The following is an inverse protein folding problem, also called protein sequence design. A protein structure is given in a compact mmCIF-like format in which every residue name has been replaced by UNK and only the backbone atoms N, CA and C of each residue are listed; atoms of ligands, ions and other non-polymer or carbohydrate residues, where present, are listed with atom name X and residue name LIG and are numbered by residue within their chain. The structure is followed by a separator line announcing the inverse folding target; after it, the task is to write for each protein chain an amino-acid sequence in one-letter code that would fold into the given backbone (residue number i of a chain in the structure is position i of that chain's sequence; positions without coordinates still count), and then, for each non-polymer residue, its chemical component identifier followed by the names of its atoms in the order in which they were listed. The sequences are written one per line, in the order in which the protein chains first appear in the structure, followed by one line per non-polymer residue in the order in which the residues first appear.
data_IF_958186646844
#
_entry.id   IF_958186646844
#
_cell.length_a   1.000
_cell.length_b   1.000
_cell.length_c   1.000
_cell.angle_alpha   90.00
_cell.angle_beta   90.00
_cell.angle_gamma   90.00
#
_symmetry.space_group_name_H-M   'P 1'
#
loop_
_entity.id
_entity.type
_entity.pdbx_description
1 polymer ?
#
# COMPACT_ATOMS: atom_id res chain seq x y z
N UNK A 1 53.35 -34.31 -21.69
CA UNK A 1 52.64 -33.05 -21.96
C UNK A 1 51.28 -32.78 -22.93
N UNK A 2 50.68 -32.91 -21.86
CA UNK A 2 48.83 -33.26 -21.86
C UNK A 2 48.24 -31.52 -21.90
N UNK A 3 47.62 -30.91 -22.50
CA UNK A 3 47.37 -29.89 -22.34
C UNK A 3 46.02 -30.01 -21.93
N UNK A 4 45.46 -29.67 -20.96
CA UNK A 4 43.91 -29.18 -20.01
C UNK A 4 43.28 -28.34 -20.85
N UNK A 5 42.34 -27.60 -21.46
CA UNK A 5 41.59 -26.94 -21.88
C UNK A 5 40.30 -26.56 -20.88
N UNK A 6 40.30 -25.31 -19.89
CA UNK A 6 39.24 -24.81 -19.63
C UNK A 6 38.23 -24.21 -20.63
N UNK A 7 37.27 -24.62 -20.73
CA UNK A 7 36.36 -23.83 -21.24
C UNK A 7 35.45 -23.03 -20.27
N UNK A 8 35.58 -21.67 -20.35
CA UNK A 8 34.85 -20.36 -19.94
C UNK A 8 33.75 -20.38 -20.04
N UNK A 9 32.15 -20.62 -19.67
CA UNK A 9 31.12 -20.42 -19.52
C UNK A 9 30.87 -19.06 -19.03
N UNK A 10 30.78 -18.20 -19.80
CA UNK A 10 29.94 -16.56 -19.45
C UNK A 10 28.88 -16.88 -19.26
N UNK A 11 27.67 -16.73 -17.71
CA UNK A 11 26.76 -16.43 -18.03
C UNK A 11 26.46 -15.00 -18.12
N UNK A 12 25.92 -14.41 -18.35
CA UNK A 12 24.71 -13.49 -18.83
C UNK A 12 23.93 -13.35 -18.01
N UNK A 13 24.34 -12.55 -16.09
CA UNK A 13 23.31 -12.25 -15.80
C UNK A 13 22.74 -10.85 -16.18
N UNK A 14 21.28 -11.15 -16.45
CA UNK A 14 20.42 -10.45 -16.81
C UNK A 14 19.64 -9.66 -15.81
N UNK A 15 20.25 -9.10 -15.62
CA UNK A 15 19.29 -7.75 -14.23
C UNK A 15 18.47 -7.19 -14.90
N UNK A 16 16.70 -8.29 -14.55
CA UNK A 16 16.04 -7.24 -14.42
C UNK A 16 15.91 -6.40 -13.30
N UNK A 17 16.44 -5.36 -14.04
CA UNK A 17 16.23 -3.95 -13.16
C UNK A 17 14.42 -3.73 -12.84
N UNK A 18 13.88 -4.55 -11.94
CA UNK A 18 12.50 -4.56 -11.57
C UNK A 18 12.24 -3.17 -10.94
N UNK A 19 10.95 -2.78 -11.63
CA UNK A 19 10.77 -1.23 -11.60
C UNK A 19 9.83 -1.02 -10.21
N UNK A 20 10.68 -0.41 -9.24
CA UNK A 20 10.32 -0.29 -8.15
C UNK A 20 8.82 0.50 -7.61
N UNK A 21 7.72 -0.39 -7.24
CA UNK A 21 6.65 0.67 -7.59
C UNK A 21 6.81 1.37 -6.59
N UNK A 22 5.99 2.67 -6.99
CA UNK A 22 5.90 3.69 -5.87
C UNK A 22 5.02 3.61 -4.68
N UNK A 23 5.82 3.58 -3.50
CA UNK A 23 5.28 3.08 -2.00
C UNK A 23 4.35 3.95 -1.98
N UNK A 24 2.96 4.16 -2.19
CA UNK A 24 2.10 5.90 -1.83
C UNK A 24 1.72 5.57 -0.12
N UNK A 25 1.67 6.25 0.20
CA UNK A 25 1.20 6.73 1.89
C UNK A 25 -0.54 6.16 1.75
N UNK A 26 -0.88 5.54 2.31
CA UNK A 26 -2.16 4.88 2.88
C UNK A 26 -3.28 5.58 2.36
N UNK A 27 -4.30 5.11 2.21
CA UNK A 27 -5.88 5.51 1.51
C UNK A 27 -5.91 5.45 2.63
N UNK A 28 -6.66 7.07 3.18
CA UNK A 28 -7.42 7.07 4.46
C UNK A 28 -8.67 7.03 4.54
N UNK A 29 -9.37 6.98 3.52
CA UNK A 29 -10.73 6.58 3.11
C UNK A 29 -11.11 5.36 2.80
N UNK A 30 -9.42 4.23 2.95
CA UNK A 30 -9.62 2.77 2.53
C UNK A 30 -9.01 2.14 4.00
N UNK A 31 -9.07 2.80 4.99
CA UNK A 31 -8.79 3.08 6.38
C UNK A 31 -7.37 2.34 6.07
N UNK A 32 -6.49 3.13 5.96
CA UNK A 32 -5.05 3.63 5.55
C UNK A 32 -4.41 2.54 4.79
N UNK A 33 -5.43 1.48 3.72
CA UNK A 33 -4.56 1.06 2.84
C UNK A 33 -3.55 1.57 1.80
N UNK A 34 -2.10 0.60 1.84
CA UNK A 34 -1.01 1.15 1.28
C UNK A 34 -1.21 0.20 -0.48
N UNK A 35 -0.70 1.07 -1.27
CA UNK A 35 -1.43 0.83 -2.64
C UNK A 35 -0.34 -0.33 -3.28
N UNK A 36 0.95 -0.61 -2.41
CA UNK A 36 1.49 -1.76 -2.73
C UNK A 36 0.73 -3.14 -2.48
N UNK A 37 -0.28 -3.30 -1.26
CA UNK A 37 -1.09 -4.00 -1.57
C UNK A 37 -2.56 -4.51 -2.57
N UNK A 38 -2.42 -3.27 -3.44
CA UNK A 38 -3.57 -2.73 -3.38
C UNK A 38 -4.02 -3.82 -5.12
N UNK A 39 -2.83 -4.31 -5.97
CA UNK A 39 -3.08 -5.06 -6.69
C UNK A 39 -4.34 -6.27 -7.24
N UNK A 40 -4.52 -6.39 -5.94
CA UNK A 40 -5.66 -7.87 -5.81
C UNK A 40 -7.00 -7.23 -5.17
N UNK A 41 -7.37 -6.28 -5.20
CA UNK A 41 -8.62 -5.22 -4.38
C UNK A 41 -9.84 -6.07 -5.22
N UNK A 42 -10.76 -6.88 -4.61
CA UNK A 42 -12.28 -7.82 -4.80
C UNK A 42 -13.20 -7.15 -4.06
N UNK A 43 -14.31 -6.33 -4.32
CA UNK A 43 -15.52 -6.18 -3.63
C UNK A 43 -16.32 -7.63 -4.20
N UNK A 44 -16.65 -8.09 -2.42
CA UNK A 44 -17.25 -9.19 -2.49
C UNK A 44 -18.78 -8.54 -1.93
N UNK A 45 -19.84 -9.11 -2.15
CA UNK A 45 -21.53 -9.02 -1.71
C UNK A 45 -21.74 -10.33 -1.57
N UNK A 46 -22.92 -10.31 -0.66
CA UNK A 46 -24.08 -11.54 -0.55
C UNK A 46 -23.20 -12.55 0.18
N UNK A 47 -23.37 -14.22 -0.42
CA UNK A 47 -23.04 -14.88 0.29
C UNK A 47 -21.74 -15.30 -0.07
N UNK A 48 -20.81 -14.57 -0.88
CA UNK A 48 -19.57 -15.05 -0.87
C UNK A 48 -18.32 -14.22 -0.07
N UNK A 49 -18.98 -13.05 0.40
CA UNK A 49 -18.83 -12.13 1.45
C UNK A 49 -18.99 -12.70 2.83
N UNK A 50 -19.93 -12.81 3.22
CA UNK A 50 -19.64 -13.76 4.72
C UNK A 50 -19.15 -15.15 4.39
N UNK A 51 -19.01 -16.02 3.06
CA UNK A 51 -17.94 -17.32 4.20
C UNK A 51 -16.68 -16.26 3.78
N UNK A 52 -16.35 -15.42 3.26
CA UNK A 52 -14.93 -14.52 3.28
C UNK A 52 -14.74 -13.88 4.80
N UNK A 53 -16.12 -13.49 5.57
CA UNK A 53 -15.81 -12.62 6.67
C UNK A 53 -15.58 -13.97 7.60
N UNK A 54 -15.98 -14.58 7.85
CA UNK A 54 -15.99 -16.10 8.97
C UNK A 54 -14.54 -16.41 8.68
N UNK A 55 -13.82 -16.04 8.11
CA UNK A 55 -12.13 -16.41 8.32
C UNK A 55 -11.55 -15.75 8.87
N UNK A 56 -11.04 -16.73 10.03
CA UNK A 56 -10.01 -16.06 11.32
C UNK A 56 -8.72 -15.32 10.18
N UNK A 57 -8.29 -14.30 11.08
CA UNK A 57 -6.76 -13.94 10.57
C UNK A 57 -6.84 -13.06 9.55
N UNK A 58 -7.74 -12.89 8.56
CA UNK A 58 -8.46 -11.92 7.59
C UNK A 58 -8.20 -10.39 8.00
N UNK A 59 -8.15 -9.90 8.73
CA UNK A 59 -8.53 -8.92 9.68
C UNK A 59 -7.14 -8.53 10.67
N UNK A 60 -6.46 -9.13 11.09
CA UNK A 60 -4.70 -8.72 11.23
C UNK A 60 -4.25 -7.13 11.03
N UNK A 61 -4.32 -7.34 9.68
CA UNK A 61 -4.11 -5.67 9.31
C UNK A 61 -5.06 -4.61 9.43
N UNK A 62 -6.11 -4.78 9.25
CA UNK A 62 -6.91 -3.66 9.73
C UNK A 62 -6.96 -3.81 11.23
N UNK A 63 -7.15 -4.78 12.51
CA UNK A 63 -7.19 -4.75 13.66
C UNK A 63 -5.77 -3.41 14.43
N UNK A 64 -4.68 -4.35 13.72
CA UNK A 64 -3.40 -3.47 13.57
C UNK A 64 -3.87 -1.75 13.78
N UNK A 65 -3.92 -1.42 12.34
CA UNK A 65 -4.16 -0.28 11.97
C UNK A 65 -5.28 0.78 12.80
N UNK A 66 -6.53 0.14 13.17
CA UNK A 66 -7.63 0.32 13.99
C UNK A 66 -6.76 0.86 15.25
N UNK A 67 -6.26 -0.29 15.91
CA UNK A 67 -5.64 -0.33 17.06
C UNK A 67 -4.80 0.67 17.31
N UNK A 68 -4.06 0.85 16.54
CA UNK A 68 -2.56 1.67 16.61
C UNK A 68 -2.76 3.03 17.00
N UNK A 69 -3.99 3.68 16.44
CA UNK A 69 -4.47 4.84 16.42
C UNK A 69 -4.78 5.02 17.81
N UNK A 70 -5.54 4.09 18.76
CA UNK A 70 -6.14 4.11 20.00
C UNK A 70 -4.69 4.34 20.96
N UNK A 71 -3.77 2.67 20.51
CA UNK A 71 -2.49 2.75 21.50
C UNK A 71 -1.44 3.97 21.58
N UNK A 72 -1.80 4.80 20.34
CA UNK A 72 -0.81 5.87 19.96
C UNK A 72 -0.71 7.00 21.11
N UNK A 73 -2.22 7.12 21.93
CA UNK A 73 -2.47 7.68 22.36
C UNK A 73 -1.67 7.30 23.80
N UNK A 74 -1.17 6.42 24.05
CA UNK A 74 -0.42 5.81 25.32
C UNK A 74 0.85 5.51 25.12
N UNK A 75 1.55 5.61 23.55
CA UNK A 75 2.28 5.25 23.64
C UNK A 75 3.49 6.64 23.24
N UNK A 76 4.07 7.34 23.90
CA UNK A 76 4.51 8.50 23.62
C UNK A 76 6.21 8.76 23.76
N UNK A 77 6.49 7.28 23.46
CA UNK A 77 8.31 7.72 23.79
C UNK A 77 8.85 8.02 22.63
N UNK A 78 9.67 9.12 22.77
CA UNK A 78 10.72 9.67 22.05
C UNK A 78 11.44 9.21 21.57
N UNK A 79 11.67 9.02 19.99
CA UNK A 79 12.69 8.60 19.32
C UNK A 79 14.46 8.83 19.91
N UNK A 80 15.09 7.86 19.79
CA UNK A 80 16.47 7.45 20.91
C UNK A 80 17.32 8.60 19.76
N UNK A 81 18.71 9.24 20.36
CA UNK A 81 19.43 10.24 19.82
C UNK A 81 20.10 9.80 18.46
N UNK A 82 20.87 8.34 19.39
CA UNK A 82 21.36 7.47 18.55
C UNK A 82 20.68 6.82 17.18
N UNK A 83 19.45 6.70 17.20
CA UNK A 83 18.66 6.10 15.97
C UNK A 83 18.53 7.43 15.29
N UNK A 84 18.26 8.38 15.33
CA UNK A 84 18.19 9.54 14.70
C UNK A 84 19.77 10.26 14.20
N UNK A 85 20.53 10.47 14.79
CA UNK A 85 21.73 10.41 14.43
C UNK A 85 22.56 9.75 13.05
N UNK A 86 22.27 8.05 13.56
CA UNK A 86 22.63 7.45 12.89
C UNK A 86 21.99 7.68 10.90
N UNK A 87 20.68 7.80 11.03
CA UNK A 87 19.74 7.29 10.23
C UNK A 87 19.81 8.65 9.51
N UNK A 88 20.03 10.14 10.42
CA UNK A 88 19.94 11.11 9.15
C UNK A 88 21.55 11.58 8.89
N UNK A 89 23.04 10.78 9.56
CA UNK A 89 23.44 11.06 8.85
C UNK A 89 23.51 10.20 7.68
N UNK A 90 23.42 8.68 7.34
CA UNK A 90 23.07 8.36 6.21
C UNK A 90 22.01 8.92 5.20
N UNK A 91 21.01 9.35 5.45
CA UNK A 91 20.07 10.18 4.82
C UNK A 91 20.88 11.63 3.78
N UNK A 92 21.36 11.94 4.63
CA UNK A 92 22.29 13.36 4.25
C UNK A 92 23.31 12.98 3.28
N UNK A 93 24.10 11.93 3.42
CA UNK A 93 24.93 11.73 2.46
C UNK A 93 24.22 11.13 1.39
N UNK A 94 23.32 10.45 0.83
CA UNK A 94 21.98 10.27 -0.02
C UNK A 94 21.58 11.58 -0.48
N UNK A 95 21.12 12.54 -0.22
CA UNK A 95 20.65 13.81 -0.34
C UNK A 95 21.94 14.60 -1.04
N UNK A 96 22.91 14.47 -0.35
CA UNK A 96 24.47 15.10 -1.40
C UNK A 96 24.87 14.44 -2.08
N UNK A 97 24.48 13.01 -2.66
CA UNK A 97 24.60 12.85 -3.79
C UNK A 97 23.44 13.04 -4.88
N UNK A 98 22.55 14.18 -4.70
CA UNK A 98 21.45 14.18 -5.65
C UNK A 98 20.15 13.49 -5.35
N UNK A 99 20.46 11.86 -4.42
CA UNK A 99 19.30 11.52 -4.66
C UNK A 99 18.17 12.27 -3.91
N UNK A 100 17.01 11.73 -4.78
CA UNK A 100 15.37 11.85 -4.15
C UNK A 100 14.77 11.47 -2.66
N UNK A 101 15.25 11.67 -1.91
CA UNK A 101 15.02 10.95 -0.70
C UNK A 101 13.09 11.73 -0.26
N UNK A 102 12.13 11.37 -0.99
CA UNK A 102 10.81 11.04 0.12
C UNK A 102 10.40 10.59 0.97
N UNK A 103 9.63 11.38 2.01
CA UNK A 103 9.59 10.89 3.71
C UNK A 103 8.72 9.91 3.66
N UNK A 104 7.15 9.92 2.90
CA UNK A 104 6.61 8.93 2.85
C UNK A 104 6.95 7.50 2.87
N UNK A 105 8.30 7.28 1.55
CA UNK A 105 8.48 6.49 0.81
C UNK A 105 9.85 5.75 1.87
N UNK A 106 10.63 6.30 1.91
CA UNK A 106 11.97 5.98 2.81
C UNK A 106 11.91 6.04 4.60
N UNK A 107 10.54 6.59 5.08
CA UNK A 107 10.30 6.33 6.06
C UNK A 107 9.79 4.83 6.80
N UNK A 108 8.79 4.49 5.99
CA UNK A 108 8.06 3.12 6.22
C UNK A 108 9.00 1.86 6.05
N UNK A 109 9.76 2.26 4.82
CA UNK A 109 10.57 1.57 4.25
C UNK A 109 11.56 0.56 5.39
N UNK A 110 12.11 1.87 5.38
CA UNK A 110 12.92 1.40 6.64
C UNK A 110 12.51 0.82 8.21
N UNK A 111 11.61 1.36 8.66
CA UNK A 111 11.29 0.78 9.71
C UNK A 111 10.30 -0.30 9.66
N UNK A 112 9.76 -0.76 8.50
CA UNK A 112 9.41 -2.03 8.32
C UNK A 112 10.95 -3.09 8.09
N UNK A 113 11.77 -2.85 7.35
CA UNK A 113 12.87 -3.68 7.68
C UNK A 113 13.19 -4.06 9.18
N UNK A 114 13.30 -3.52 10.38
CA UNK A 114 12.95 -3.67 11.70
C UNK A 114 11.90 -4.24 11.73
N UNK A 115 10.79 -4.66 11.54
CA UNK A 115 10.01 -5.35 11.80
C UNK A 115 10.17 -7.12 11.77
N UNK A 116 10.88 -7.38 10.62
CA UNK A 116 11.11 -8.74 10.74
C UNK A 116 12.02 -9.40 11.53
N UNK A 117 12.74 -8.20 11.99
CA UNK A 117 14.18 -8.74 13.10
C UNK A 117 13.21 -8.88 14.62
N UNK A 118 12.48 -8.42 14.61
CA UNK A 118 11.72 -7.82 16.26
C UNK A 118 10.31 -9.18 16.36
N UNK A 119 9.59 -9.34 15.08
CA UNK A 119 8.59 -10.12 15.14
C UNK A 119 9.39 -11.45 14.88
N UNK A 120 10.58 -12.22 14.35
CA UNK A 120 10.86 -13.15 14.08
C UNK A 120 10.34 -14.34 14.99
N UNK A 121 10.95 -13.68 16.26
CA UNK A 121 10.70 -15.11 17.75
C UNK A 121 9.37 -15.08 18.15
N UNK A 122 7.98 -14.00 17.61
CA UNK A 122 7.04 -14.10 17.96
C UNK A 122 5.97 -15.05 18.05
N UNK A 123 4.79 -15.41 18.99
CA UNK A 123 4.18 -17.18 18.96
C UNK A 123 3.02 -16.21 17.44
N UNK A 124 2.81 -15.31 17.31
CA UNK A 124 2.05 -14.99 15.95
C UNK A 124 2.75 -13.69 15.88
N UNK A 125 3.95 -14.59 14.18
CA UNK A 125 4.75 -13.52 13.83
C UNK A 125 3.36 -12.63 12.96
N UNK A 126 3.01 -13.14 12.43
CA UNK A 126 1.83 -12.10 11.44
C UNK A 126 0.95 -11.16 12.29
N UNK A 127 0.90 -11.31 13.37
CA UNK A 127 -0.04 -10.35 14.14
C UNK A 127 1.02 -9.68 14.83
N UNK A 128 2.23 -9.87 15.19
CA UNK A 128 3.60 -8.92 15.48
C UNK A 128 3.56 -8.17 14.41
N UNK A 129 3.88 -8.62 13.14
CA UNK A 129 4.25 -8.02 11.64
C UNK A 129 3.33 -6.97 11.43
N UNK A 130 2.10 -7.41 11.15
CA UNK A 130 0.99 -6.27 11.08
C UNK A 130 0.70 -5.01 11.83
N UNK A 131 1.01 -5.23 13.47
CA UNK A 131 1.38 -3.95 14.72
C UNK A 131 2.42 -3.35 14.50
N UNK A 132 3.24 -3.92 13.72
CA UNK A 132 4.75 -3.50 13.64
C UNK A 132 4.52 -2.39 12.49
N UNK A 133 4.15 -3.12 10.76
CA UNK A 133 3.95 -2.38 10.09
C UNK A 133 2.74 -1.09 10.25
N UNK A 134 1.58 -1.30 10.95
CA UNK A 134 0.49 -0.23 11.32
C UNK A 134 0.96 0.83 12.28
N UNK A 135 2.40 0.29 13.21
CA UNK A 135 3.15 1.14 13.80
C UNK A 135 3.87 2.28 13.06
N UNK A 136 4.61 1.77 12.52
CA UNK A 136 5.35 2.36 11.20
C UNK A 136 4.74 3.57 10.36
N UNK A 137 3.65 3.10 10.02
CA UNK A 137 2.75 4.01 8.35
C UNK A 137 1.95 5.00 9.93
N UNK A 138 1.57 4.56 10.71
CA UNK A 138 1.45 5.59 11.66
C UNK A 138 2.04 6.97 12.07
N UNK A 139 3.22 6.45 12.48
CA UNK A 139 4.50 7.27 12.70
C UNK A 139 4.79 7.98 11.69
N UNK A 140 5.22 7.30 10.91
CA UNK A 140 5.39 8.30 9.45
C UNK A 140 4.63 8.75 8.80
N UNK A 141 3.61 8.58 8.41
CA UNK A 141 2.29 9.36 8.20
C UNK A 141 2.38 10.67 9.06
N UNK A 142 2.03 10.58 10.24
CA UNK A 142 2.33 11.95 11.03
C UNK A 142 3.24 12.73 10.78
N UNK A 143 4.77 12.07 10.62
CA UNK A 143 5.84 12.98 10.83
C UNK A 143 5.80 13.41 9.41
N UNK A 144 5.52 12.66 8.32
CA UNK A 144 6.22 12.97 6.79
C UNK A 144 4.80 13.83 6.33
N UNK A 145 3.79 14.11 6.49
CA UNK A 145 2.89 14.45 6.16
C UNK A 145 3.06 16.19 6.14
N UNK A 146 3.58 17.17 7.35
CA UNK A 146 3.93 18.46 6.74
C UNK A 146 4.75 18.33 6.06
N UNK A 147 5.82 17.73 5.51
CA UNK A 147 7.12 18.33 4.64
C UNK A 147 6.87 17.51 3.08
N UNK A 148 5.71 17.09 2.48
CA UNK A 148 5.72 16.79 1.14
C UNK A 148 6.20 17.64 -0.02
N UNK A 149 6.69 18.80 0.50
CA UNK A 149 7.40 19.73 -0.42
C UNK A 149 8.71 20.54 -0.29
N UNK A 150 9.10 19.54 1.28
CA UNK A 150 10.47 20.15 1.65
C UNK A 150 11.63 19.54 0.96
N UNK A 151 12.86 20.17 1.24
CA UNK A 151 14.33 19.85 0.64
C UNK A 151 14.08 18.52 1.11
N UNK A 152 15.15 18.18 0.50
CA UNK A 152 15.99 16.65 0.82
C UNK A 152 16.02 16.16 2.50
N UNK A 153 16.78 17.43 2.89
CA UNK A 153 17.16 17.34 4.17
C UNK A 153 16.21 17.32 5.23
N UNK A 154 15.32 18.00 5.13
CA UNK A 154 13.65 17.81 5.80
C UNK A 154 12.98 16.94 5.88
N UNK A 155 13.02 16.24 4.72
CA UNK A 155 12.84 14.64 4.26
C UNK A 155 13.20 14.21 5.40
N UNK A 156 14.89 13.76 5.26
CA UNK A 156 15.49 12.80 6.20
C UNK A 156 15.26 13.22 7.72
N UNK A 157 15.29 14.12 8.27
CA UNK A 157 15.19 14.41 9.24
C UNK A 157 13.63 13.97 9.73
N UNK A 158 12.38 14.31 9.34
CA UNK A 158 11.43 13.99 9.97
C UNK A 158 10.89 12.87 9.70
N UNK A 159 11.98 11.64 8.12
CA UNK A 159 12.09 10.29 8.17
C UNK A 159 12.65 9.90 9.53
N UNK A 160 13.52 10.15 9.59
CA UNK A 160 14.42 9.37 10.85
C UNK A 160 13.70 9.54 12.18
N UNK A 161 13.05 10.57 12.22
CA UNK A 161 12.10 10.93 13.51
C UNK A 161 10.38 10.14 13.59
N UNK A 162 10.19 10.04 12.56
CA UNK A 162 9.00 9.07 12.46
C UNK A 162 9.63 7.48 12.39
N UNK A 163 10.54 6.72 11.89
CA UNK A 163 10.99 5.63 11.94
C UNK A 163 11.57 5.40 13.45
N UNK A 164 12.37 6.29 14.03
CA UNK A 164 13.44 5.53 15.19
C UNK A 164 11.73 6.23 15.99
N UNK A 165 10.38 7.13 15.97
CA UNK A 165 9.82 7.01 17.15
C UNK A 165 8.75 6.14 16.57
N UNK A 166 8.69 5.45 15.91
CA UNK A 166 8.09 3.97 15.38
C UNK A 166 8.39 2.97 16.69
N UNK A 167 10.27 2.51 15.54
CA UNK A 167 11.13 1.66 16.78
C UNK A 167 10.77 1.87 18.48
N UNK A 168 11.19 3.30 18.87
CA UNK A 168 10.68 3.32 20.35
C UNK A 168 9.72 2.79 20.98
N UNK A 169 8.52 2.99 20.29
CA UNK A 169 6.87 3.13 20.78
C UNK A 169 6.71 1.05 20.46
N UNK A 170 7.46 0.53 19.18
CA UNK A 170 6.95 -1.13 19.04
C UNK A 170 6.47 -1.96 20.53
N UNK A 171 7.63 -1.78 20.97
CA UNK A 171 7.07 -3.14 21.99
C UNK A 171 5.23 -2.47 23.16
N UNK A 172 5.56 -1.07 23.33
CA UNK A 172 4.30 -0.07 23.85
C UNK A 172 2.90 -0.72 22.99
N UNK A 173 3.01 -0.50 21.90
CA UNK A 173 2.15 -0.88 20.58
C UNK A 173 1.60 -1.88 20.61
N UNK A 174 2.65 -2.83 20.64
CA UNK A 174 2.29 -4.46 20.45
C UNK A 174 1.68 -4.47 21.45
N UNK A 175 2.08 -4.85 22.94
CA UNK A 175 1.71 -4.65 23.78
C UNK A 175 0.07 -4.30 24.17
N UNK A 176 0.08 -3.52 23.87
CA UNK A 176 -1.57 -2.43 23.58
C UNK A 176 -2.59 -3.38 22.49
N UNK A 177 -1.73 -3.44 21.24
CA UNK A 177 -2.63 -3.82 20.66
C UNK A 177 -3.19 -5.28 21.20
N UNK A 178 -2.38 -6.41 21.36
CA UNK A 178 -2.59 -7.62 21.53
C UNK A 178 -3.44 -8.03 22.91
N UNK A 179 -4.15 -6.93 23.60
CA UNK A 179 -4.99 -6.88 24.14
C UNK A 179 -6.14 -6.31 23.94
N UNK A 180 -6.25 -5.92 22.99
CA UNK A 180 -7.07 -5.34 21.97
C UNK A 180 -8.02 -6.42 20.90
N UNK A 181 -7.23 -7.55 20.22
CA UNK A 181 -6.36 -7.60 19.24
C UNK A 181 -7.92 -8.65 18.86
N UNK A 182 -8.48 -9.13 19.53
CA UNK A 182 -9.36 -10.55 20.30
C UNK A 182 -10.57 -9.69 19.81
N UNK A 183 -11.12 -8.55 20.30
CA UNK A 183 -12.20 -7.93 20.33
C UNK A 183 -12.45 -7.10 19.28
N UNK A 184 -11.25 -6.68 18.51
CA UNK A 184 -11.29 -5.56 17.05
C UNK A 184 -11.57 -6.94 16.22
N UNK A 185 -11.09 -8.10 16.29
CA UNK A 185 -11.17 -9.33 15.11
C UNK A 185 -12.82 -9.49 15.19
N UNK A 186 -13.65 -9.31 16.22
CA UNK A 186 -14.81 -9.87 16.14
C UNK A 186 -15.95 -9.00 16.17
N UNK A 187 -15.55 -7.54 16.16
CA UNK A 187 -16.01 -6.27 15.83
C UNK A 187 -16.07 -6.23 14.44
N UNK A 188 -14.98 -6.31 13.64
CA UNK A 188 -15.11 -6.43 12.75
C UNK A 188 -15.31 -7.89 11.71
N UNK A 189 -15.33 -8.59 12.36
CA UNK A 189 -16.41 -9.87 11.54
C UNK A 189 -17.79 -9.47 11.57
N UNK A 190 -18.49 -8.88 12.59
CA UNK A 190 -19.69 -8.82 13.01
C UNK A 190 -20.04 -7.85 12.02
N UNK A 191 -19.14 -6.73 11.60
CA UNK A 191 -18.99 -5.84 10.87
C UNK A 191 -19.22 -6.17 9.29
N UNK A 192 -18.45 -6.54 8.87
CA UNK A 192 -18.15 -7.57 7.95
C UNK A 192 -19.74 -8.34 7.29
N UNK A 193 -19.31 -9.24 8.38
CA UNK A 193 -20.95 -9.70 7.96
C UNK A 193 -22.31 -8.95 7.69
N UNK A 194 -22.52 -7.71 8.54
CA UNK A 194 -23.45 -7.04 8.45
C UNK A 194 -23.76 -6.14 6.84
N UNK A 195 -22.48 -5.90 6.73
CA UNK A 195 -21.73 -5.20 4.96
C UNK A 195 -22.28 -6.06 4.19
N UNK A 196 -21.94 -7.50 4.33
CA UNK A 196 -22.12 -8.02 3.07
C UNK A 196 -23.29 -8.68 2.50
N UNK A 197 -24.48 -7.74 3.13
CA UNK A 197 -25.98 -7.55 2.70
C UNK A 197 -26.32 -6.11 2.01
N UNK A 198 -25.52 -5.85 2.33
CA UNK A 198 -25.54 -3.90 1.55
C UNK A 198 -25.00 -3.48 0.45
N UNK A 199 -23.62 -3.20 0.98
CA UNK A 199 -22.55 -2.63 -0.28
C UNK A 199 -21.63 -3.11 -0.19
N UNK A 200 -21.75 -4.65 0.46
CA UNK A 200 -20.24 -5.45 0.29
C UNK A 200 -18.93 -4.82 0.98
N UNK A 201 -17.92 -5.49 1.18
CA UNK A 201 -17.05 -5.42 1.98
C UNK A 201 -15.58 -5.84 0.85
N UNK A 202 -14.47 -4.97 0.66
CA UNK A 202 -12.99 -4.85 0.00
C UNK A 202 -12.17 -5.82 1.07
N UNK A 203 -12.07 -6.51 -0.47
CA UNK A 203 -10.58 -7.17 -0.11
C UNK A 203 -9.41 -7.33 -0.72
N UNK A 204 -8.12 -7.22 -0.38
CA UNK A 204 -6.65 -7.09 -1.18
C UNK A 204 -6.21 -7.80 -1.02
N UNK A 205 -5.48 -9.17 -1.69
CA UNK A 205 -4.93 -9.77 -1.30
C UNK A 205 -5.66 -11.01 -0.48
N UNK A 206 -7.15 -11.45 -0.32
CA UNK A 206 -7.12 -12.28 0.67
C UNK A 206 -7.45 -11.48 2.14
N UNK A 207 -7.25 -10.38 2.12
CA UNK A 207 -6.93 -9.76 3.36
C UNK A 207 -8.59 -9.19 3.55
N UNK A 208 -8.88 -8.47 4.86
CA UNK A 208 -9.92 -7.61 5.32
C UNK A 208 -9.41 -6.12 4.96
N UNK A 209 -10.50 -5.18 4.07
CA UNK A 209 -9.62 -3.39 4.25
C UNK A 209 -10.63 -2.99 5.18
N UNK A 210 -12.08 -2.99 4.36
CA UNK A 210 -13.31 -2.44 5.16
C UNK A 210 -14.78 -2.86 4.64
N UNK A 211 -15.56 -2.34 5.33
CA UNK A 211 -16.66 -2.91 4.49
C UNK A 211 -17.65 -2.07 4.86
N UNK A 212 -19.03 -1.76 4.53
CA UNK A 212 -20.33 -0.95 4.99
C UNK A 212 -20.20 0.28 4.17
N UNK A 213 -20.06 1.46 4.71
CA UNK A 213 -20.66 2.83 3.98
C UNK A 213 -19.56 3.27 3.75
N UNK A 214 -18.09 2.98 4.30
CA UNK A 214 -16.85 3.49 3.63
C UNK A 214 -16.55 3.06 2.32
N UNK A 215 -17.59 1.98 1.94
CA UNK A 215 -16.92 1.29 0.62
C UNK A 215 -16.71 2.26 -0.70
N UNK A 216 -17.74 2.91 -1.42
CA UNK A 216 -18.33 4.12 -1.98
C UNK A 216 -16.59 4.84 -2.08
N UNK A 217 -16.82 5.54 -0.67
CA UNK A 217 -15.26 6.86 -0.65
C UNK A 217 -14.30 5.89 -0.95
N UNK A 218 -13.70 4.64 -0.29
CA UNK A 218 -12.44 3.61 -0.59
C UNK A 218 -12.54 3.66 -2.39
N UNK A 219 -13.20 3.12 -2.31
CA UNK A 219 -13.24 2.76 -4.53
C UNK A 219 -12.93 3.96 -4.95
N UNK A 220 -13.74 5.40 -4.84
CA UNK A 220 -13.44 6.52 -5.43
C UNK A 220 -11.92 6.86 -5.31
N UNK A 221 -11.46 6.25 -3.92
CA UNK A 221 -10.09 7.13 -3.82
C UNK A 221 -9.05 6.35 -4.74
N UNK A 222 -9.42 5.04 -4.47
CA UNK A 222 -8.50 4.02 -4.97
C UNK A 222 -8.74 4.60 -6.39
N UNK A 223 -9.55 4.56 -7.25
CA UNK A 223 -9.73 4.87 -8.89
C UNK A 223 -9.38 6.36 -9.27
N UNK A 224 -9.28 7.32 -7.70
CA UNK A 224 -8.24 8.44 -8.43
C UNK A 224 -6.89 8.22 -7.95
N UNK A 225 -6.81 7.43 -8.00
CA UNK A 225 -4.81 6.79 -7.82
C UNK A 225 -4.62 5.92 -8.44
N UNK A 226 -5.60 5.87 -9.90
CA UNK A 226 -4.97 4.98 -11.13
C UNK A 226 -5.41 3.27 -11.09
N UNK A 227 -5.78 3.00 -9.87
CA UNK A 227 -5.63 1.57 -9.72
C UNK A 227 -7.11 1.26 -10.27
N UNK A 228 -6.90 0.75 -11.02
CA UNK A 228 -7.84 0.63 -12.12
C UNK A 228 -9.23 -0.29 -11.51
N UNK A 229 -10.54 0.40 -11.74
CA UNK A 229 -11.52 -0.26 -11.24
C UNK A 229 -11.73 -1.59 -11.90
N UNK A 230 -10.95 -1.70 -13.01
CA UNK A 230 -10.90 -3.27 -13.78
C UNK A 230 -10.10 -4.25 -13.16
N UNK A 231 -9.10 -4.02 -12.18
CA UNK A 231 -8.84 -5.06 -11.40
C UNK A 231 -9.77 -5.07 -10.10
N UNK A 232 -10.82 -3.93 -9.77
CA UNK A 232 -11.60 -4.49 -8.80
C UNK A 232 -12.61 -5.92 -9.59
N UNK A 233 -12.74 -6.52 -9.58
CA UNK A 233 -13.54 -7.78 -9.47
C UNK A 233 -14.92 -7.73 -8.72
N UNK A 234 -15.69 -7.18 -9.14
CA UNK A 234 -17.22 -6.90 -7.94
C UNK A 234 -18.11 -8.05 -8.72
N UNK A 235 -17.77 -9.55 -7.57
CA UNK A 235 -18.29 -10.35 -7.94
C UNK A 235 -19.78 -10.51 -7.63
N UNK A 236 -20.63 -9.90 -7.87
CA UNK A 236 -22.12 -9.66 -7.28
C UNK A 236 -22.91 -10.57 -8.06
N UNK A 237 -22.76 -12.18 -7.16
CA UNK A 237 -23.63 -12.94 -7.44
C UNK A 237 -25.39 -12.21 -7.01
N UNK A 238 -26.03 -11.20 -7.99
CA UNK A 238 -27.31 -10.84 -8.03
C UNK A 238 -28.66 -12.45 -8.18
N UNK A 239 -29.23 -12.73 -7.21
CA UNK A 239 -30.00 -13.86 -7.50
C UNK A 239 -31.15 -12.69 -8.04
N UNK A 240 -31.37 -13.09 -9.65
CA UNK A 240 -32.39 -12.15 -10.24
C UNK A 240 -33.29 -11.10 -9.81
N UNK A 241 -33.00 -10.25 -8.85
CA UNK A 241 -33.70 -9.12 -8.93
C UNK A 241 -33.01 -7.72 -8.70
N UNK A 242 -33.86 -7.28 -10.00
CA UNK A 242 -33.37 -5.93 -10.72
C UNK A 242 -32.74 -4.99 -9.86
N UNK A 243 -31.51 -4.35 -9.64
CA UNK A 243 -30.52 -3.43 -9.76
C UNK A 243 -31.03 -2.02 -10.13
N UNK A 244 -31.73 -0.84 -8.99
CA UNK A 244 -32.20 0.61 -9.36
C UNK A 244 -30.44 1.17 -10.19
N UNK A 245 -30.80 1.44 -10.77
CA UNK A 245 -30.27 2.33 -12.03
C UNK A 245 -30.34 3.50 -11.39
N UNK A 246 -29.38 3.74 -10.36
CA UNK A 246 -28.94 5.20 -9.87
C UNK A 246 -28.31 5.76 -11.20
N UNK A 247 -29.25 7.04 -11.88
CA UNK A 247 -29.24 7.42 -12.94
C UNK A 247 -27.96 8.63 -13.26
N UNK A 248 -27.71 9.03 -14.56
CA UNK A 248 -27.13 10.23 -14.61
C UNK A 248 -25.65 10.64 -15.44
N UNK A 249 -25.07 9.44 -15.63
CA UNK A 249 -23.66 9.73 -16.70
C UNK A 249 -24.14 9.56 -17.98
N UNK A 250 -24.34 10.99 -18.61
CA UNK A 250 -24.37 10.31 -20.37
C UNK A 250 -22.78 10.40 -20.59
N UNK A 251 -22.21 9.36 -21.26
CA UNK A 251 -20.95 9.45 -22.42
C UNK A 251 -19.92 7.99 -21.71
N UNK A 252 -20.09 7.13 -22.18
CA UNK A 252 -19.06 6.06 -22.13
C UNK A 252 -19.69 4.65 -21.75
N UNK A 253 -20.01 4.15 -22.82
CA UNK A 253 -20.51 2.70 -22.85
C UNK A 253 -19.06 1.61 -22.76
N UNK A 254 -19.73 0.91 -21.48
CA UNK A 254 -18.78 -0.29 -21.15
C UNK A 254 -19.69 -1.39 -21.63
N UNK A 255 -19.13 -2.07 -22.95
CA UNK A 255 -19.55 -3.59 -22.99
C UNK A 255 -18.96 -4.49 -22.12
N UNK A 256 -20.01 -5.10 -21.31
CA UNK A 256 -20.09 -6.40 -20.74
C UNK A 256 -19.97 -7.45 -21.32
N UNK A 257 -19.10 -7.83 -21.61
CA UNK A 257 -19.15 -8.89 -22.58
C UNK A 257 -19.19 -10.27 -21.55
N UNK A 258 -19.92 -10.83 -21.36
CA UNK A 258 -20.12 -12.33 -20.50
C UNK A 258 -19.81 -13.39 -21.59
N UNK A 259 -18.69 -13.82 -21.10
CA UNK A 259 -18.19 -15.68 -21.95
C UNK A 259 -18.13 -16.59 -21.01
N UNK A 260 -19.43 -17.28 -21.76
CA UNK A 260 -19.33 -19.00 -21.13
C UNK A 260 -18.17 -19.70 -22.19
N UNK A 261 -18.32 -20.50 -21.40
CA UNK A 261 -16.66 -21.60 -21.42
C UNK A 261 -16.76 -22.40 -23.27
N UNK A 262 -15.60 -22.18 -23.93
CA UNK A 262 -15.01 -23.80 -24.48
C UNK A 262 -13.71 -23.37 -24.72
N UNK A 263 -13.06 -24.76 -24.55
CA UNK A 263 -11.87 -24.92 -25.02
C UNK A 263 -11.40 -24.59 -26.72
N UNK A 264 -10.20 -23.21 -26.87
CA UNK A 264 -10.14 -23.80 -28.21
C UNK A 264 -9.25 -22.96 -28.14
N UNK A 265 -7.70 -23.33 -28.34
CA UNK A 265 -6.37 -22.77 -28.91
C UNK A 265 -6.11 -22.24 -29.95
N UNK A 266 -5.77 -21.18 -29.76
CA UNK A 266 -5.63 -20.25 -30.83
C UNK A 266 -4.57 -19.25 -30.59
N UNK A 267 -3.21 -19.31 -31.49
CA UNK A 267 -2.18 -18.39 -31.19
C UNK A 267 -2.15 -17.43 -32.27
N UNK A 268 -1.91 -15.84 -31.53
CA UNK A 268 -1.52 -14.89 -32.64
C UNK A 268 -0.98 -13.82 -31.48
N UNK A 269 0.04 -13.41 -31.73
CA UNK A 269 0.74 -12.31 -32.59
C UNK A 269 1.15 -10.71 -31.78
N UNK A 270 2.23 -10.38 -32.01
CA UNK A 270 2.81 -9.60 -30.97
C UNK A 270 1.91 -8.25 -32.01
N UNK A 271 1.78 -7.09 -31.06
CA UNK A 271 1.62 -5.32 -32.13
C UNK A 271 2.48 -4.70 -30.73
N UNK A 272 3.59 -4.28 -31.69
CA UNK A 272 4.53 -3.36 -30.54
C UNK A 272 4.20 -1.72 -30.91
N UNK A 273 3.78 -1.17 -29.74
CA UNK A 273 3.57 -0.01 -29.87
C UNK A 273 4.80 0.86 -29.38
N UNK A 274 5.27 1.63 -31.04
CA UNK A 274 6.20 2.37 -30.84
C UNK A 274 5.53 3.84 -30.97
N UNK A 275 5.58 4.46 -30.70
CA UNK A 275 4.71 6.05 -30.35
C UNK A 275 5.27 7.42 -29.44
N UNK A 276 6.20 8.01 -30.50
CA UNK A 276 6.26 9.17 -30.07
C UNK A 276 6.62 10.03 -28.44
N UNK A 277 7.80 10.05 -28.03
CA UNK A 277 8.33 11.17 -27.66
C UNK A 277 8.69 12.36 -28.22
N UNK A 278 7.54 13.21 -28.47
CA UNK A 278 7.76 14.78 -29.13
C UNK A 278 6.71 16.13 -28.80
N UNK A 279 6.62 16.13 -27.70
CA UNK A 279 5.92 17.24 -27.10
C UNK A 279 6.45 17.96 -25.84
N UNK A 280 7.73 17.97 -25.26
CA UNK A 280 7.72 18.89 -24.10
C UNK A 280 9.28 19.29 -24.24
N UNK A 281 9.20 20.51 -25.04
CA UNK A 281 10.49 21.21 -25.40
C UNK A 281 9.97 22.53 -25.71
N UNK A 282 9.21 23.52 -25.51
CA UNK A 282 8.92 24.38 -25.52
C UNK A 282 8.31 25.65 -24.14
N UNK A 283 8.72 24.59 -23.10
CA UNK A 283 8.42 25.79 -21.78
C UNK A 283 9.41 26.36 -21.42
N UNK A 284 10.32 26.00 -21.54
CA UNK A 284 11.30 26.62 -20.81
C UNK A 284 12.11 28.15 -21.27
N UNK A 285 11.85 28.24 -22.47
CA UNK A 285 12.34 29.72 -22.80
C UNK A 285 11.56 31.13 -22.69
N UNK A 286 10.91 31.11 -21.43
CA UNK A 286 9.82 32.28 -20.94
C UNK A 286 10.57 32.89 -19.75
N UNK A 287 10.74 32.51 -18.91
CA UNK A 287 11.46 32.81 -17.91
C UNK A 287 13.18 33.39 -17.30
N UNK A 288 13.05 34.21 -17.95
CA UNK A 288 14.88 34.74 -18.38
C UNK A 288 14.25 36.59 -18.53
N UNK A 289 13.56 36.97 -18.60
CA UNK A 289 12.75 38.25 -19.22
C UNK A 289 12.57 38.85 -17.84
N UNK A 290 12.73 39.17 -16.72
CA UNK A 290 11.94 39.78 -15.55
C UNK A 290 13.06 39.55 -14.48
N UNK A 291 13.92 40.29 -14.19
CA UNK A 291 14.64 40.64 -12.97
C UNK A 291 15.50 41.72 -14.12
N UNK A 292 15.35 43.39 -13.53
CA UNK A 292 16.32 44.95 -13.98
C UNK A 292 15.02 45.82 -13.52
N UNK A 293 15.61 46.63 -12.87
CA UNK A 293 16.92 46.88 -11.88
C UNK A 293 16.75 46.75 -10.46
#
# INVERSE_FOLDING_TARGET
MKTLRLSSALFAVVLTVGLSSEARAGVPECGNLRLEEAGNCELRGSVQCEGSCSKLGIYKKACATKLQRVCHQDCKLLAQPTCTDSCTGTCKSRCDRGENITCTHNCYGECKGSCNVACGGKPDVARCLASCEATCDGECDTKCAPVVDAPCYTHCIECCGGSCTAQANMDCQTTCQDKEFETCEHELEVDCKGSCSAKGAIFCGGEFVLAGDQVPACVSALAARGIATADLRVSVSLGTSSLPTAGGAKGGGCSLSGGGGEVGVLALALATFAGAVRRRRREAAKRADNFNP
#
